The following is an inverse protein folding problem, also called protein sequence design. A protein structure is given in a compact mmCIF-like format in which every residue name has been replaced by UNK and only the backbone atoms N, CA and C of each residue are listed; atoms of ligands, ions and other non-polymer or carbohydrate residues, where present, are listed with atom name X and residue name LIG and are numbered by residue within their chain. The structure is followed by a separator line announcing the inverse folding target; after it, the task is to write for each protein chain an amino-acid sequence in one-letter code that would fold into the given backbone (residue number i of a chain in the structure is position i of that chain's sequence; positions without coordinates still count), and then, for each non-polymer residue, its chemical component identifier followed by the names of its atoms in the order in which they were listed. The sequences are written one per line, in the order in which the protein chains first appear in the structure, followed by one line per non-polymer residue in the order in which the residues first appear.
data_IF_877431217580
#
_entry.id   IF_877431217580
#
_cell.length_a   1.000
_cell.length_b   1.000
_cell.length_c   1.000
_cell.angle_alpha   90.00
_cell.angle_beta   90.00
_cell.angle_gamma   90.00
#
_symmetry.space_group_name_H-M   'P 1'
#
loop_
_entity.id
_entity.type
_entity.pdbx_description
1 polymer ?
#
# COMPACT_ATOMS: atom_id res chain seq x y z
N UNK A 1 10.59 -39.94 -1.63
CA UNK A 1 9.90 -38.87 -2.10
C UNK A 1 10.00 -37.68 -1.14
N UNK A 2 10.20 -36.55 -1.93
CA UNK A 2 10.35 -35.00 -1.25
C UNK A 2 8.70 -34.54 -1.06
N UNK A 3 8.18 -34.36 -0.33
CA UNK A 3 7.29 -33.47 0.33
C UNK A 3 6.86 -32.47 -1.02
N UNK A 4 6.34 -32.28 -1.88
CA UNK A 4 6.57 -31.18 -3.15
C UNK A 4 5.37 -30.09 -1.51
N UNK A 5 6.48 -28.85 -1.50
CA UNK A 5 6.32 -27.62 -0.67
C UNK A 5 5.17 -27.27 -1.16
N UNK A 6 3.74 -27.55 0.13
CA UNK A 6 2.76 -26.88 -0.20
C UNK A 6 2.56 -25.19 0.34
N UNK A 7 2.89 -24.52 -0.41
CA UNK A 7 3.14 -23.18 -1.04
C UNK A 7 1.87 -22.28 -0.48
N UNK A 8 1.38 -22.71 0.20
CA UNK A 8 -0.07 -21.99 1.04
C UNK A 8 0.08 -20.56 0.71
N UNK A 9 -1.14 -19.86 0.70
CA UNK A 9 -1.53 -18.47 0.67
C UNK A 9 -2.38 -18.33 2.07
N UNK A 10 -2.20 -18.07 3.48
CA UNK A 10 -3.10 -17.45 4.37
C UNK A 10 -3.44 -16.15 4.48
N UNK A 11 -4.75 -16.05 4.52
CA UNK A 11 -5.62 -14.59 4.67
C UNK A 11 -5.74 -14.48 5.91
N UNK A 12 -5.85 -12.94 6.71
CA UNK A 12 -5.64 -12.66 7.73
C UNK A 12 -6.62 -11.02 8.07
N UNK A 13 -7.38 -10.71 8.62
CA UNK A 13 -8.03 -9.88 9.25
C UNK A 13 -7.36 -9.31 10.25
N UNK A 14 -7.42 -8.20 10.17
CA UNK A 14 -7.08 -7.21 11.53
C UNK A 14 -7.91 -7.22 12.94
N UNK A 15 -9.28 -7.45 12.00
CA UNK A 15 -10.10 -8.10 13.44
C UNK A 15 -9.95 -9.03 14.52
N UNK A 16 -8.67 -9.84 13.97
CA UNK A 16 -8.81 -11.37 14.43
C UNK A 16 -7.41 -11.55 15.04
N UNK A 17 -6.61 -10.72 14.94
CA UNK A 17 -5.34 -10.68 15.62
C UNK A 17 -4.65 -9.64 16.19
N UNK A 18 -4.21 -10.49 17.67
CA UNK A 18 -3.35 -9.92 19.04
C UNK A 18 -3.33 -8.40 19.30
N UNK A 19 -2.41 -8.10 20.50
CA UNK A 19 -2.26 -6.27 20.75
C UNK A 19 -1.27 -5.67 19.86
N UNK A 20 -1.74 -4.55 19.50
CA UNK A 20 -1.09 -3.34 19.02
C UNK A 20 0.49 -3.22 19.62
N UNK A 21 1.49 -4.01 18.78
CA UNK A 21 3.05 -3.97 19.01
C UNK A 21 3.46 -2.89 18.61
N UNK A 22 3.79 -1.54 19.72
CA UNK A 22 4.11 -0.44 19.69
C UNK A 22 5.29 0.14 18.46
N UNK A 23 5.29 -0.47 17.41
CA UNK A 23 5.97 -0.06 16.43
C UNK A 23 5.08 -0.29 15.34
N UNK A 24 5.41 1.14 14.45
CA UNK A 24 4.88 1.63 12.93
C UNK A 24 5.49 0.21 12.49
N UNK A 25 4.04 -0.47 11.73
CA UNK A 25 4.04 -1.54 10.88
C UNK A 25 4.79 -1.29 9.39
N UNK A 26 6.47 -1.44 8.89
CA UNK A 26 6.79 -0.92 7.66
C UNK A 26 6.04 -2.15 6.90
N UNK A 27 5.42 -1.94 5.69
CA UNK A 27 4.67 -2.55 4.62
C UNK A 27 5.83 -2.38 3.30
N UNK A 28 6.11 -3.68 2.52
CA UNK A 28 6.78 -3.07 1.54
C UNK A 28 6.12 -3.97 0.43
N UNK A 29 4.96 -4.36 0.51
CA UNK A 29 4.64 -4.80 -0.65
C UNK A 29 2.98 -4.86 -0.26
N UNK A 30 2.55 -3.88 -0.82
CA UNK A 30 1.02 -3.00 -0.24
C UNK A 30 0.22 -2.87 -1.42
N UNK A 31 -1.13 -2.66 -0.99
CA UNK A 31 -2.11 -2.34 -2.04
C UNK A 31 -3.10 -1.37 -1.28
N UNK A 32 -3.82 -0.26 -1.92
CA UNK A 32 -4.82 0.39 -1.50
C UNK A 32 -5.78 0.40 -2.34
N UNK A 33 -7.17 -0.20 -1.69
CA UNK A 33 -8.00 -0.73 -1.89
C UNK A 33 -9.15 -0.05 -1.19
N UNK A 34 -10.08 0.35 -2.54
CA UNK A 34 -11.14 1.12 -2.37
C UNK A 34 -12.66 0.23 -2.08
N UNK A 35 -12.94 0.34 -0.89
CA UNK A 35 -14.75 -0.49 -0.95
C UNK A 35 -15.50 -0.02 -1.55
N UNK A 36 -16.72 -0.73 -1.82
CA UNK A 36 -17.56 0.04 -2.74
C UNK A 36 -18.71 0.75 -1.64
N UNK A 37 -18.46 0.93 -0.38
CA UNK A 37 -18.70 1.88 0.44
C UNK A 37 -17.94 2.96 0.71
N UNK A 38 -17.55 3.15 -0.09
CA UNK A 38 -16.23 4.15 0.17
C UNK A 38 -15.18 4.16 0.92
N UNK A 39 -15.05 3.28 1.97
CA UNK A 39 -13.80 3.30 2.76
C UNK A 39 -12.66 2.42 2.12
N UNK A 40 -11.44 2.88 2.82
CA UNK A 40 -9.99 2.63 2.09
C UNK A 40 -9.50 1.71 3.19
N UNK A 41 -9.25 0.86 2.71
CA UNK A 41 -8.17 -0.27 3.07
C UNK A 41 -7.02 -0.60 2.71
N UNK A 42 -5.57 -0.96 3.82
CA UNK A 42 -4.65 -1.54 3.26
C UNK A 42 -4.69 -2.97 2.65
N UNK A 43 -4.16 -3.92 1.88
CA UNK A 43 -4.36 -4.78 1.41
C UNK A 43 -2.73 -5.01 1.61
N UNK A 44 -1.98 -5.46 2.39
CA UNK A 44 -0.15 -6.33 2.44
C UNK A 44 -0.42 -7.71 2.09
N UNK A 45 0.88 -8.00 1.75
CA UNK A 45 1.47 -9.24 1.05
C UNK A 45 2.93 -9.50 2.49
N UNK A 46 2.97 -10.31 3.71
CA UNK A 46 4.00 -10.97 4.07
C UNK A 46 4.83 -11.70 3.80
N UNK A 47 5.47 -12.14 3.59
CA UNK A 47 6.52 -13.67 3.27
C UNK A 47 6.75 -13.55 5.00
N UNK A 48 5.82 -14.76 5.23
CA UNK A 48 6.41 -15.68 6.69
C UNK A 48 7.79 -16.50 6.30
N UNK A 49 8.67 -17.22 7.59
CA UNK A 49 9.81 -17.92 7.16
C UNK A 49 9.80 -19.28 6.72
N UNK A 50 7.98 -19.65 7.02
CA UNK A 50 8.11 -20.99 6.13
C UNK A 50 7.25 -20.93 4.98
N UNK A 51 7.86 -20.31 4.19
CA UNK A 51 7.42 -20.42 2.22
C UNK A 51 5.75 -20.29 2.12
N UNK A 52 5.12 -19.68 3.35
CA UNK A 52 3.92 -19.18 2.89
C UNK A 52 3.39 -17.61 3.29
N UNK A 53 2.83 -17.47 1.88
CA UNK A 53 3.05 -15.71 2.01
C UNK A 53 1.37 -15.25 2.46
N UNK A 54 1.06 -14.38 3.48
CA UNK A 54 0.14 -14.18 4.31
C UNK A 54 -0.57 -12.62 3.55
N UNK A 55 -1.65 -12.92 3.21
CA UNK A 55 -2.52 -11.19 2.86
C UNK A 55 -2.98 -11.20 3.99
N UNK A 56 -2.63 -9.61 4.40
CA UNK A 56 -3.24 -8.92 5.22
C UNK A 56 -4.32 -7.62 5.04
N UNK A 57 -5.46 -8.05 5.41
CA UNK A 57 -6.20 -6.74 5.23
C UNK A 57 -6.53 -5.92 6.56
N UNK A 58 -6.42 -4.68 6.67
CA UNK A 58 -6.91 -3.73 7.49
C UNK A 58 -7.87 -3.52 7.53
N UNK A 59 -8.33 -2.72 8.80
CA UNK A 59 -9.59 -1.70 9.48
C UNK A 59 -9.59 -0.87 8.23
N UNK A 60 -10.51 -0.38 8.30
CA UNK A 60 -10.69 1.28 7.06
C UNK A 60 -9.80 2.18 7.64
N UNK A 61 -9.06 3.07 6.85
CA UNK A 61 -8.26 3.76 6.96
C UNK A 61 -8.97 5.04 7.71
N UNK A 62 -8.70 5.75 8.55
CA UNK A 62 -8.92 6.70 9.99
C UNK A 62 -8.30 8.05 8.73
N UNK A 63 -7.30 8.08 8.42
CA UNK A 63 -6.26 8.72 7.59
C UNK A 63 -4.97 8.36 7.50
N UNK A 64 -4.78 9.61 6.37
CA UNK A 64 -3.11 9.60 6.01
C UNK A 64 -1.94 10.72 6.35
N UNK A 65 -1.01 9.84 6.67
CA UNK A 65 0.33 11.15 6.71
C UNK A 65 1.01 11.22 5.35
N UNK A 66 1.30 12.39 4.90
CA UNK A 66 1.83 12.20 3.55
C UNK A 66 3.27 12.32 3.63
N UNK A 67 3.56 13.30 4.74
CA UNK A 67 5.08 13.68 5.29
C UNK A 67 6.24 12.55 5.55
N UNK A 68 5.28 11.28 6.66
CA UNK A 68 5.83 10.57 7.11
C UNK A 68 5.39 9.05 6.16
N UNK A 69 4.69 8.94 4.77
CA UNK A 69 3.87 7.82 4.22
C UNK A 69 3.51 7.16 4.98
N UNK A 70 2.80 7.65 6.11
CA UNK A 70 2.08 6.48 7.25
C UNK A 70 0.38 6.31 6.86
N UNK A 71 -0.12 5.48 6.59
CA UNK A 71 -1.29 5.29 6.69
C UNK A 71 -2.25 4.99 8.40
N UNK A 72 -2.99 5.26 8.48
CA UNK A 72 -3.67 5.27 10.09
C UNK A 72 -4.80 4.54 10.05
N UNK A 73 -5.24 3.34 10.60
CA UNK A 73 -5.98 2.55 10.20
C UNK A 73 -7.01 2.68 11.82
N UNK A 74 -8.75 2.93 11.46
CA UNK A 74 -9.48 2.77 12.95
C UNK A 74 -9.46 1.94 14.20
N UNK A 75 -8.83 0.97 13.90
CA UNK A 75 -8.09 0.08 14.46
C UNK A 75 -7.00 0.53 15.23
N UNK A 76 -6.28 2.18 15.19
CA UNK A 76 -5.77 3.03 15.41
C UNK A 76 -4.28 2.06 15.43
N UNK A 77 -3.62 1.24 14.27
CA UNK A 77 -2.60 0.74 13.67
C UNK A 77 -1.89 2.08 12.75
N UNK A 78 -0.77 1.92 13.00
CA UNK A 78 0.23 3.03 11.81
C UNK A 78 0.99 2.16 10.78
N UNK A 79 0.91 2.17 9.43
CA UNK A 79 1.52 1.49 8.34
C UNK A 79 2.48 2.46 7.89
N UNK A 80 4.26 2.50 7.93
CA UNK A 80 4.75 2.84 6.92
C UNK A 80 4.73 2.24 5.56
N UNK A 81 4.13 3.11 4.53
CA UNK A 81 4.42 2.54 3.42
C UNK A 81 6.35 2.77 2.79
N UNK A 82 6.89 1.41 2.95
CA UNK A 82 8.61 1.76 2.51
C UNK A 82 8.35 1.83 1.26
N UNK A 83 7.90 1.85 0.21
CA UNK A 83 8.11 1.31 -1.39
C UNK A 83 6.61 1.82 -2.03
N UNK A 84 6.93 2.19 -3.12
CA UNK A 84 5.57 2.19 -3.89
C UNK A 84 5.01 0.80 -4.09
N UNK A 85 3.61 0.57 -4.38
CA UNK A 85 2.74 -0.08 -4.73
C UNK A 85 3.21 -1.31 -5.37
N UNK A 86 3.08 -2.30 -4.88
CA UNK A 86 3.38 -3.28 -6.06
C UNK A 86 3.23 -3.44 -7.48
N UNK A 87 4.05 -3.80 -7.81
CA UNK A 87 3.62 -3.45 -9.25
C UNK A 87 3.88 -5.01 -10.16
N UNK A 88 4.25 -6.11 -9.75
CA UNK A 88 4.42 -7.63 -10.01
C UNK A 88 2.63 -7.74 -9.96
N UNK A 89 2.34 -8.40 -10.79
CA UNK A 89 0.84 -9.08 -11.73
C UNK A 89 0.63 -10.55 -10.82
N UNK A 90 1.68 -11.11 -10.07
CA UNK A 90 0.99 -12.25 -9.05
C UNK A 90 0.84 -11.70 -7.50
N UNK A 91 1.78 -11.05 -6.97
CA UNK A 91 1.32 -10.55 -6.25
C UNK A 91 0.32 -9.64 -5.80
N UNK A 92 0.45 -8.78 -6.81
CA UNK A 92 -0.72 -7.71 -6.82
C UNK A 92 -2.47 -8.72 -6.89
N UNK A 93 -2.36 -9.66 -7.91
CA UNK A 93 -3.49 -10.30 -7.75
C UNK A 93 -3.89 -11.03 -6.61
N UNK A 94 -2.73 -11.96 -5.87
CA UNK A 94 -3.02 -12.50 -4.52
C UNK A 94 -3.49 -11.38 -3.41
N UNK A 95 -3.08 -10.27 -3.66
CA UNK A 95 -3.48 -9.19 -2.36
C UNK A 95 -5.23 -8.66 -2.53
N UNK A 96 -5.34 -8.75 -4.10
CA UNK A 96 -7.03 -8.44 -4.65
C UNK A 96 -7.52 -9.76 -4.50
N UNK A 97 -7.01 -10.83 -4.78
CA UNK A 97 -8.07 -11.68 -3.95
C UNK A 97 -8.53 -12.04 -2.78
N UNK A 98 -7.25 -11.71 -2.12
CA UNK A 98 -7.25 -11.94 -0.39
C UNK A 98 -8.50 -10.65 0.28
N UNK A 99 -8.26 -9.66 -0.21
CA UNK A 99 -9.11 -8.45 -0.10
C UNK A 99 -10.57 -9.11 -0.41
N UNK A 100 -10.94 -9.78 -1.54
CA UNK A 100 -12.49 -10.01 -1.90
C UNK A 100 -12.40 -10.86 -0.71
N UNK A 101 -12.12 -12.20 -0.74
CA UNK A 101 -12.61 -13.03 0.12
C UNK A 101 -12.46 -12.42 1.80
N UNK A 102 -11.96 -11.57 2.18
CA UNK A 102 -11.83 -10.87 3.46
C UNK A 102 -13.38 -10.00 3.63
N UNK A 103 -13.97 -9.39 2.20
CA UNK A 103 -14.82 -9.30 2.56
C UNK A 103 -15.47 -7.54 1.93
N UNK A 104 -14.21 -7.56 0.44
CA UNK A 104 -14.01 -6.57 0.34
C UNK A 104 -14.19 -6.37 -1.62
N UNK A 105 -15.43 -7.67 -1.73
CA UNK A 105 -15.08 -8.20 -3.12
C UNK A 105 -16.16 -6.74 -3.54
N UNK A 106 -16.08 -6.86 -5.22
CA UNK A 106 -15.87 -5.33 -5.81
C UNK A 106 -14.93 -4.06 -5.51
N UNK A 107 -14.29 -3.70 -4.59
CA UNK A 107 -13.38 -3.08 -4.41
C UNK A 107 -12.49 -2.91 -5.66
N UNK A 108 -12.37 -1.54 -5.92
CA UNK A 108 -11.23 -0.73 -6.95
C UNK A 108 -9.82 -0.64 -5.97
N UNK A 109 -9.12 -1.17 -7.06
CA UNK A 109 -7.42 -0.49 -6.48
C UNK A 109 -6.92 0.67 -7.15
N UNK A 110 -6.30 1.66 -5.71
CA UNK A 110 -6.03 3.28 -5.81
C UNK A 110 -4.77 3.48 -5.87
N UNK A 111 -4.08 2.15 -5.51
CA UNK A 111 -2.52 2.05 -5.22
C UNK A 111 -1.57 3.07 -5.71
N UNK A 112 -1.90 3.24 -7.37
CA UNK A 112 -1.10 3.55 -8.06
C UNK A 112 -1.05 5.37 -8.08
N UNK A 113 -2.69 5.70 -8.11
CA UNK A 113 -3.15 6.84 -7.74
C UNK A 113 -2.47 7.92 -6.37
N UNK A 114 -2.53 7.05 -5.62
CA UNK A 114 -2.38 7.52 -4.02
C UNK A 114 -1.12 7.48 -4.10
N UNK A 115 -0.14 6.59 -4.65
CA UNK A 115 1.47 7.50 -4.41
C UNK A 115 1.88 7.92 -5.21
N UNK A 116 1.38 8.56 -6.52
CA UNK A 116 1.75 9.51 -7.22
C UNK A 116 1.24 11.09 -6.09
N UNK A 117 0.33 10.66 -5.74
CA UNK A 117 -0.33 12.00 -4.57
C UNK A 117 1.07 12.32 -3.54
N UNK A 118 1.41 10.58 -3.04
CA UNK A 118 2.39 10.83 -2.37
C UNK A 118 3.58 11.54 -2.52
N UNK A 119 4.60 11.73 -4.12
CA UNK A 119 5.41 12.51 -4.47
C UNK A 119 4.50 13.71 -5.44
N UNK A 120 3.92 14.17 -4.94
CA UNK A 120 3.62 15.34 -5.95
C UNK A 120 4.96 15.97 -6.53
N UNK A 121 4.92 15.64 -7.71
CA UNK A 121 6.25 16.00 -8.68
C UNK A 121 7.39 17.12 -7.86
N UNK A 122 8.55 16.98 -8.03
CA UNK A 122 9.72 17.67 -8.45
C UNK A 122 8.97 18.48 -9.46
N UNK A 123 7.70 19.46 -9.34
CA UNK A 123 7.05 20.55 -10.43
C UNK A 123 8.56 20.80 -10.62
N UNK A 124 9.69 20.72 -11.77
CA UNK A 124 10.32 21.28 -12.21
C UNK A 124 9.99 22.77 -12.63
N UNK A 125 10.21 23.32 -11.74
CA UNK A 125 10.16 24.98 -12.44
C UNK A 125 11.55 24.80 -13.25
N UNK A 126 10.81 24.98 -14.87
CA UNK A 126 12.12 25.52 -15.70
C UNK A 126 12.62 27.03 -14.75
N UNK A 127 13.85 27.05 -14.52
CA UNK A 127 14.75 28.26 -14.25
C UNK A 127 14.23 29.44 -15.31
N UNK A 128 13.36 30.28 -14.97
CA UNK A 128 13.62 31.73 -16.00
C UNK A 128 15.31 31.44 -16.44
N UNK A 129 15.23 31.43 -17.99
CA UNK A 129 16.67 31.37 -18.61
C UNK A 129 16.85 33.15 -18.78
N UNK A 130 18.06 33.25 -18.29
CA UNK A 130 19.12 34.61 -18.37
C UNK A 130 18.37 35.37 -19.31
N UNK A 131 17.82 36.62 -18.85
CA UNK A 131 17.40 37.02 -19.81
C UNK A 131 18.45 38.67 -20.41
N UNK A 132 18.62 37.51 -21.73
CA UNK A 132 19.88 38.39 -22.84
C UNK A 132 19.52 39.87 -23.01
N UNK A 133 20.37 40.83 -22.26
CA UNK A 133 19.96 42.00 -22.45
C UNK A 133 20.21 42.66 -23.57
N UNK A 134 19.06 43.63 -24.40
CA UNK A 134 19.06 44.19 -25.63
C UNK A 134 20.32 44.84 -25.87
N UNK A 135 21.21 44.55 -27.02
CA UNK A 135 22.11 45.32 -27.59
C UNK A 135 21.47 46.34 -28.46
N UNK A 136 21.10 47.66 -28.35
CA UNK A 136 20.57 48.68 -29.35
C UNK A 136 21.69 48.50 -29.96
N UNK A 137 21.55 48.47 -31.66
CA UNK A 137 22.43 49.10 -32.82
C UNK A 137 21.55 48.79 -34.47
#
# INVERSE_FOLDING_TARGET
MRNADDAGIAFDNERGALPPEEDPCEVHSWRLLKAPSGELHLGTRRDRKTNRAVVRLTSALAGFDITSRAVKTTSRHRCMLMAPPKSRPLECMAIRNGAALLGLSGGIDISSQFWAQLHPADSLHPAPGPTSPTKHQ
#
